data_IF_039139107438
#
_entry.id   IF_039139107438
#
_cell.length_a   1.000
_cell.length_b   1.000
_cell.length_c   1.000
_cell.angle_alpha   90.00
_cell.angle_beta   90.00
_cell.angle_gamma   90.00
#
_symmetry.space_group_name_H-M   'P 1'
#
loop_
_entity.id
_entity.type
_entity.pdbx_description
1 polymer ?
#
# COMPACT_ATOMS: atom_id res chain seq x y z
N UNK A 1 17.33 35.33 -24.39
CA UNK A 1 16.22 35.16 -25.59
C UNK A 1 16.23 33.95 -25.47
N UNK A 2 14.85 33.33 -25.05
CA UNK A 2 14.57 31.83 -25.83
C UNK A 2 15.15 30.28 -25.14
N UNK A 3 14.77 30.13 -24.71
CA UNK A 3 13.88 28.55 -24.37
C UNK A 3 14.57 27.64 -24.25
N UNK A 4 14.85 26.40 -23.70
CA UNK A 4 13.45 25.55 -22.37
C UNK A 4 13.26 24.22 -23.26
N UNK A 5 13.58 23.44 -23.58
CA UNK A 5 13.23 22.33 -24.46
C UNK A 5 13.67 21.02 -23.67
N UNK A 6 12.90 20.65 -22.64
CA UNK A 6 12.99 19.59 -22.27
C UNK A 6 12.12 18.17 -22.44
N UNK A 7 12.88 17.14 -22.93
CA UNK A 7 12.15 15.63 -23.28
C UNK A 7 13.65 14.68 -22.87
N UNK A 8 13.35 14.38 -21.20
CA UNK A 8 13.76 13.20 -20.93
C UNK A 8 12.84 11.75 -20.77
N UNK A 9 14.01 11.38 -22.07
CA UNK A 9 13.18 9.95 -22.87
C UNK A 9 13.82 9.12 -21.77
N UNK A 10 12.92 7.92 -21.29
CA UNK A 10 12.62 7.19 -20.80
C UNK A 10 13.76 6.01 -20.90
N UNK A 11 14.51 5.87 -20.01
CA UNK A 11 15.67 4.83 -19.58
C UNK A 11 14.76 3.85 -18.62
N UNK A 12 14.11 2.75 -19.60
CA UNK A 12 13.55 1.72 -19.12
C UNK A 12 14.71 0.82 -19.87
N UNK A 13 15.16 0.75 -18.79
CA UNK A 13 16.20 -0.56 -18.28
C UNK A 13 15.58 -1.40 -17.04
N UNK A 14 14.24 -1.81 -17.20
CA UNK A 14 13.79 -2.80 -15.94
C UNK A 14 13.75 -4.07 -16.91
N UNK A 15 14.55 -4.86 -16.73
CA UNK A 15 14.31 -6.37 -17.49
C UNK A 15 14.83 -7.44 -16.07
N UNK A 16 14.06 -8.75 -16.63
CA UNK A 16 12.67 -9.30 -16.66
C UNK A 16 12.26 -10.09 -15.33
N UNK A 17 11.81 -9.95 -14.72
CA UNK A 17 11.00 -11.25 -13.24
C UNK A 17 9.72 -11.17 -13.71
N UNK A 18 8.57 -10.51 -14.98
CA UNK A 18 7.33 -10.57 -15.02
C UNK A 18 6.98 -11.42 -15.86
N UNK A 19 8.13 -12.03 -17.22
CA UNK A 19 7.69 -12.71 -18.21
C UNK A 19 7.55 -14.34 -17.80
N UNK A 20 6.55 -15.18 -17.29
CA UNK A 20 5.64 -16.11 -17.70
C UNK A 20 4.39 -16.50 -17.24
N UNK A 21 3.67 -16.81 -18.15
CA UNK A 21 2.44 -17.12 -17.82
C UNK A 21 2.29 -18.26 -16.67
N UNK A 22 2.07 -17.83 -15.95
CA UNK A 22 1.33 -18.52 -14.56
C UNK A 22 0.31 -18.03 -14.19
N UNK A 23 -0.47 -19.40 -14.40
CA UNK A 23 -2.12 -19.15 -14.34
C UNK A 23 -2.30 -18.84 -13.15
N UNK A 24 -2.88 -17.72 -12.42
CA UNK A 24 -3.22 -17.06 -11.22
C UNK A 24 -4.06 -18.46 -11.00
N UNK A 25 -3.70 -18.84 -9.73
CA UNK A 25 -5.09 -19.85 -9.30
C UNK A 25 -6.11 -18.71 -9.04
N UNK A 26 -7.16 -19.22 -8.89
CA UNK A 26 -8.46 -18.15 -8.33
C UNK A 26 -8.08 -17.66 -7.01
N UNK A 27 -8.57 -16.99 -6.75
CA UNK A 27 -8.72 -16.28 -5.18
C UNK A 27 -7.36 -15.12 -4.77
N UNK A 28 -6.00 -15.44 -6.00
CA UNK A 28 -4.53 -14.76 -5.81
C UNK A 28 -5.34 -13.75 -5.99
N UNK A 29 -5.26 -12.59 -5.56
CA UNK A 29 -4.63 -11.04 -5.79
C UNK A 29 -3.26 -10.30 -5.82
N UNK A 30 -2.95 -10.03 -6.20
CA UNK A 30 -1.64 -9.27 -6.42
C UNK A 30 -2.32 -7.84 -6.87
N UNK A 31 -2.01 -6.57 -5.80
CA UNK A 31 -2.08 -5.20 -6.08
C UNK A 31 -1.76 -4.79 -5.50
N UNK A 32 -1.32 -3.22 -5.70
CA UNK A 32 -0.78 -2.23 -4.79
C UNK A 32 -1.90 -1.73 -3.61
N UNK A 33 -1.53 -1.26 -2.31
CA UNK A 33 -2.18 -1.22 -1.53
C UNK A 33 -1.52 0.23 -0.54
N UNK A 34 -2.26 1.12 0.20
CA UNK A 34 -1.92 2.04 1.23
C UNK A 34 -2.27 1.14 2.73
N UNK A 35 -1.24 1.02 3.53
CA UNK A 35 -1.56 0.63 5.03
C UNK A 35 -2.48 1.58 5.69
N UNK A 36 -4.01 1.74 5.91
CA UNK A 36 -4.70 2.33 6.47
C UNK A 36 -4.71 1.62 8.17
N UNK A 37 -4.27 0.70 8.51
CA UNK A 37 -4.63 0.56 10.12
C UNK A 37 -3.22 -0.76 10.20
N UNK A 38 -2.40 -0.92 10.97
CA UNK A 38 -1.82 -2.23 11.37
C UNK A 38 -1.86 -2.55 12.63
N UNK A 39 -2.73 -3.42 13.25
CA UNK A 39 -2.84 -4.09 14.85
C UNK A 39 -2.08 -5.47 15.00
N UNK A 40 -1.58 -5.82 15.71
CA UNK A 40 -1.06 -6.59 16.55
C UNK A 40 -2.10 -7.73 17.19
N UNK A 41 -2.05 -8.48 16.18
CA UNK A 41 -3.02 -9.86 16.62
C UNK A 41 -2.36 -11.02 17.56
N UNK A 42 -1.24 -11.44 17.53
CA UNK A 42 -0.52 -12.66 18.10
C UNK A 42 1.18 -11.99 18.44
N UNK A 43 1.37 -13.21 19.00
CA UNK A 43 2.71 -13.06 19.29
C UNK A 43 3.46 -12.60 17.76
N UNK A 44 3.16 -13.09 16.68
CA UNK A 44 3.73 -13.26 15.32
C UNK A 44 3.35 -12.88 14.62
N UNK A 45 1.83 -12.15 14.70
CA UNK A 45 1.03 -12.18 13.73
C UNK A 45 0.40 -10.73 13.33
N UNK A 46 0.19 -10.14 12.32
CA UNK A 46 -0.46 -8.57 12.51
C UNK A 46 -2.22 -8.89 11.43
N UNK A 47 -2.64 -8.00 11.75
CA UNK A 47 -4.23 -7.88 11.24
C UNK A 47 -3.85 -6.19 10.47
N UNK A 48 -4.36 -6.32 9.27
CA UNK A 48 -4.25 -5.09 8.34
C UNK A 48 -5.23 -4.90 7.73
N UNK A 49 -5.57 -3.34 7.53
CA UNK A 49 -6.69 -2.72 6.89
C UNK A 49 -5.71 -1.97 5.53
N UNK A 50 -5.95 -2.53 4.70
CA UNK A 50 -5.59 -2.26 3.08
C UNK A 50 -6.64 -1.51 2.28
N UNK A 51 -6.25 -0.38 1.74
CA UNK A 51 -6.83 0.47 1.13
C UNK A 51 -6.05 -0.14 -0.72
N UNK A 52 -7.21 -0.67 -1.37
CA UNK A 52 -6.65 -0.64 -2.68
C UNK A 52 -7.52 -0.45 -4.09
N UNK A 53 -6.76 0.15 -4.63
CA UNK A 53 -7.94 0.43 -6.18
C UNK A 53 -8.64 0.05 -6.38
N UNK A 54 -8.82 -1.30 -6.88
CA UNK A 54 -9.01 -2.19 -7.59
C UNK A 54 -9.97 -3.21 -6.51
N UNK A 55 -9.43 -3.71 -5.46
CA UNK A 55 -10.34 -4.28 -4.70
C UNK A 55 -11.21 -4.11 -3.49
N UNK A 56 -10.87 -2.47 -3.48
CA UNK A 56 -11.48 -1.46 -2.50
C UNK A 56 -10.71 -1.84 -0.98
N UNK A 57 -11.21 -1.54 -0.11
CA UNK A 57 -10.89 -1.36 1.44
C UNK A 57 -10.95 -3.40 1.74
N UNK A 58 -9.58 -3.55 2.41
CA UNK A 58 -9.63 -5.24 2.42
C UNK A 58 -9.02 -5.56 3.86
N UNK A 59 -9.52 -6.20 4.90
CA UNK A 59 -8.99 -6.84 5.78
C UNK A 59 -7.93 -8.16 5.46
N UNK A 60 -6.65 -8.16 6.10
CA UNK A 60 -5.97 -9.07 6.03
C UNK A 60 -4.71 -9.76 7.26
N UNK A 61 -5.06 -10.95 7.40
CA UNK A 61 -3.87 -11.41 8.17
C UNK A 61 -2.84 -11.91 7.74
N UNK A 62 -1.59 -10.85 8.56
CA UNK A 62 -0.05 -11.41 7.83
C UNK A 62 0.32 -12.41 9.52
N UNK A 63 0.29 -13.69 8.82
CA UNK A 63 0.68 -14.85 9.65
C UNK A 63 2.20 -14.78 10.09
N UNK A 64 2.72 -14.63 10.87
CA UNK A 64 4.50 -14.35 11.41
C UNK A 64 5.46 -13.05 10.81
N UNK A 65 4.27 -12.12 10.71
CA UNK A 65 4.48 -10.84 10.50
C UNK A 65 6.12 -10.70 11.56
N UNK A 66 5.62 -10.63 12.77
CA UNK A 66 6.87 -9.99 13.66
C UNK A 66 8.05 -10.14 13.07
N UNK A 67 8.04 -12.09 13.39
CA UNK A 67 9.23 -12.18 12.55
C UNK A 67 9.93 -12.22 11.53
N UNK A 68 9.19 -12.46 10.54
CA UNK A 68 9.18 -12.22 9.32
C UNK A 68 10.65 -11.24 9.14
N UNK A 69 12.05 -11.93 8.16
CA UNK A 69 13.03 -11.27 7.49
C UNK A 69 12.91 -11.14 5.97
N UNK A 70 11.91 -11.64 5.47
CA UNK A 70 11.79 -11.94 4.00
C UNK A 70 10.58 -11.27 3.36
N UNK A 71 9.38 -11.60 3.93
CA UNK A 71 7.62 -11.29 3.48
C UNK A 71 6.98 -9.80 3.47
N UNK A 72 7.26 -9.14 4.79
CA UNK A 72 6.81 -8.39 5.92
C UNK A 72 7.98 -6.85 6.01
N UNK A 73 9.37 -7.44 5.09
CA UNK A 73 10.38 -6.12 5.76
C UNK A 73 10.02 -4.72 5.75
N UNK A 74 9.55 -3.84 6.84
CA UNK A 74 9.25 -2.18 6.95
C UNK A 74 8.48 -2.11 5.95
N UNK A 75 7.03 -3.30 5.80
CA UNK A 75 5.94 -2.80 4.65
C UNK A 75 4.73 -3.19 5.63
N UNK A 76 4.37 -3.12 7.13
CA UNK A 76 3.54 -3.09 7.05
C UNK A 76 3.44 -2.07 8.43
N UNK A 77 3.33 -1.37 8.16
CA UNK A 77 3.44 -0.17 9.13
C UNK A 77 2.72 1.09 8.40
N UNK A 78 1.69 1.53 9.14
CA UNK A 78 0.42 2.84 8.64
C UNK A 78 0.95 3.52 7.86
N UNK A 79 0.42 4.49 6.88
CA UNK A 79 1.03 5.47 6.20
C UNK A 79 2.41 4.88 5.42
N UNK A 80 2.02 3.90 4.67
CA UNK A 80 2.80 2.41 3.97
C UNK A 80 2.56 2.19 2.44
N UNK A 81 2.80 3.06 1.78
CA UNK A 81 2.32 2.40 0.40
C UNK A 81 2.97 1.07 -0.04
N UNK A 82 2.47 -0.08 -0.69
CA UNK A 82 2.99 -1.77 -0.42
C UNK A 82 2.34 -2.27 -1.60
N UNK A 83 3.46 -3.06 -2.43
CA UNK A 83 2.45 -4.31 -3.50
C UNK A 83 2.42 -5.57 -2.89
N UNK A 84 1.01 -5.83 -2.59
CA UNK A 84 0.65 -7.16 -1.63
C UNK A 84 0.41 -8.20 -2.57
N UNK A 85 0.77 -9.28 -2.25
CA UNK A 85 -0.16 -10.55 -2.59
C UNK A 85 -0.88 -10.93 -1.91
N UNK A 86 -2.22 -11.26 -2.12
CA UNK A 86 -3.03 -11.73 -1.09
C UNK A 86 -3.96 -12.93 -1.84
N UNK A 87 -4.11 -13.61 -0.73
CA UNK A 87 -5.40 -14.83 -0.94
C UNK A 87 -6.41 -14.62 -0.06
N UNK A 88 -7.30 -14.68 -1.20
CA UNK A 88 -8.64 -14.31 -0.63
C UNK A 88 -10.15 -15.14 -1.46
N UNK A 89 -10.96 -15.82 -0.63
CA UNK A 89 -11.99 -16.67 -1.33
C UNK A 89 -13.35 -15.26 -0.82
N UNK A 90 -14.50 -15.65 -1.36
CA UNK A 90 -15.42 -14.58 -1.74
C UNK A 90 -16.40 -15.05 0.11
N UNK A 91 -16.39 -15.99 0.59
CA UNK A 91 -16.61 -16.78 2.12
C UNK A 91 -15.52 -16.40 3.32
N UNK A 92 -14.74 -15.68 2.99
CA UNK A 92 -13.49 -15.08 3.54
C UNK A 92 -13.66 -13.64 4.18
N UNK A 93 -14.25 -13.24 5.23
CA UNK A 93 -14.33 -12.47 6.14
C UNK A 93 -12.69 -11.33 5.94
N UNK A 94 -11.76 -11.95 6.15
CA UNK A 94 -10.38 -11.91 6.50
C UNK A 94 -9.16 -12.53 5.55
N UNK A 95 -8.71 -11.53 4.66
CA UNK A 95 -7.96 -11.84 3.46
C UNK A 95 -6.49 -12.93 4.18
N UNK A 96 -5.73 -13.32 3.38
CA UNK A 96 -4.50 -14.16 3.83
C UNK A 96 -3.46 -12.95 3.45
N UNK A 97 -2.59 -12.22 3.81
CA UNK A 97 -1.26 -11.92 3.12
C UNK A 97 0.04 -12.54 3.01
N UNK A 98 0.04 -12.88 1.60
CA UNK A 98 1.42 -13.82 1.32
C UNK A 98 2.46 -13.13 1.11
N UNK A 99 2.59 -11.82 0.92
CA UNK A 99 3.52 -11.25 0.90
C UNK A 99 3.54 -9.44 0.76
N UNK A 100 4.13 -8.94 1.55
CA UNK A 100 4.33 -7.52 1.16
C UNK A 100 5.74 -6.79 0.83
N UNK A 101 5.86 -6.05 -0.40
CA UNK A 101 6.89 -5.13 -0.50
C UNK A 101 6.76 -3.96 -0.20
N UNK A 102 7.90 -3.23 -0.23
CA UNK A 102 7.33 -1.61 0.85
C UNK A 102 7.89 -0.98 -0.83
N UNK A 103 6.64 -0.17 -1.40
CA UNK A 103 6.81 1.05 -2.44
C UNK A 103 7.35 2.10 -1.94
N UNK A 104 6.88 2.79 -0.96
CA UNK A 104 6.94 4.08 -0.58
C UNK A 104 6.88 4.26 1.09
N UNK A 105 7.64 4.33 2.18
CA UNK A 105 7.44 4.69 3.82
C UNK A 105 7.05 5.89 3.97
N UNK A 106 7.07 6.57 3.04
CA UNK A 106 6.58 7.84 2.98
C UNK A 106 7.61 8.87 4.93
N UNK A 107 9.01 8.48 4.57
CA UNK A 107 9.42 8.33 5.63
C UNK A 107 9.57 9.75 5.89
N UNK A 108 10.09 11.01 4.91
CA UNK A 108 9.90 12.23 5.14
C UNK A 108 8.73 12.86 6.26
N UNK A 109 7.71 12.18 6.18
CA UNK A 109 6.55 12.40 6.82
C UNK A 109 6.85 12.37 8.55
N UNK A 110 7.75 11.58 8.90
CA UNK A 110 7.92 10.95 10.31
C UNK A 110 8.90 12.31 11.04
N UNK A 111 9.67 13.07 10.03
CA UNK A 111 10.71 14.36 10.22
C UNK A 111 9.69 15.40 10.49
N UNK A 112 8.29 15.61 10.13
CA UNK A 112 7.72 16.84 10.44
C UNK A 112 6.42 16.36 11.22
N UNK A 113 6.23 17.03 12.33
CA UNK A 113 4.66 16.24 12.99
C UNK A 113 3.78 16.76 12.63
N UNK A 114 3.78 18.24 12.01
CA UNK A 114 2.49 18.84 11.51
C UNK A 114 1.89 17.90 9.96
N UNK A 115 2.64 17.45 8.84
CA UNK A 115 2.49 16.66 7.86
C UNK A 115 2.36 14.98 8.42
N UNK A 116 3.33 15.03 9.16
CA UNK A 116 2.41 13.04 10.20
C UNK A 116 1.25 12.88 10.55
N UNK A 117 0.63 14.33 11.49
CA UNK A 117 -0.85 14.86 11.98
C UNK A 117 -2.06 14.99 10.71
N UNK A 118 -1.41 15.47 9.76
CA UNK A 118 -2.52 15.68 8.14
C UNK A 118 -2.63 14.38 7.48
N UNK A 119 -1.28 13.48 7.67
CA UNK A 119 -1.18 12.27 6.98
C UNK A 119 -2.34 10.95 7.67
N UNK A 120 -1.68 11.20 9.43
CA UNK A 120 -2.59 10.40 9.99
C UNK A 120 -4.40 10.73 10.45
N UNK A 121 -4.02 11.82 10.12
CA UNK A 121 -6.05 12.18 10.02
C UNK A 121 -6.77 11.96 8.70
N UNK A 122 -5.94 12.11 7.45
CA UNK A 122 -6.76 11.42 6.10
C UNK A 122 -6.69 10.35 6.39
N UNK A 123 -5.61 9.20 6.67
CA UNK A 123 -5.83 7.89 6.92
C UNK A 123 -7.21 7.49 7.64
N UNK A 124 -7.32 7.83 8.95
CA UNK A 124 -8.30 7.66 9.42
C UNK A 124 -9.81 7.93 8.94
N UNK A 125 -9.61 9.24 8.19
CA UNK A 125 -10.99 9.40 7.55
C UNK A 125 -11.16 8.45 6.50
N UNK A 126 -10.34 8.01 5.44
CA UNK A 126 -10.23 6.98 4.87
C UNK A 126 -10.60 5.97 5.18
N UNK A 127 -10.23 5.27 6.44
CA UNK A 127 -10.55 4.12 7.08
C UNK A 127 -12.13 4.21 7.55
N UNK A 128 -12.57 5.01 7.70
CA UNK A 128 -13.96 5.37 8.65
C UNK A 128 -14.38 5.18 7.52
N UNK A 129 -14.81 6.23 6.31
CA UNK A 129 -15.83 6.38 5.46
C UNK A 129 -15.96 5.83 4.35
N UNK A 130 -14.32 4.95 3.72
CA UNK A 130 -14.81 3.76 2.58
C UNK A 130 -14.98 2.74 3.44
N UNK A 131 -16.15 2.10 2.49
CA UNK A 131 -16.75 0.85 2.54
C UNK A 131 -16.06 -0.21 2.43
N UNK A 132 -15.72 -1.19 3.04
CA UNK A 132 -15.09 -2.56 2.75
C UNK A 132 -15.55 -2.95 1.22
N UNK A 133 -14.79 -3.70 0.51
CA UNK A 133 -15.07 -4.53 -0.71
C UNK A 133 -15.45 -3.82 -1.89
N UNK A 134 -15.77 -2.87 -1.84
CA UNK A 134 -15.88 -1.42 -2.89
C UNK A 134 -14.86 -0.40 -3.74
N UNK A 135 -14.63 -0.98 -4.84
CA UNK A 135 -13.62 -0.65 -5.53
C UNK A 135 -14.05 0.76 -6.10
N UNK A 136 -12.80 1.51 -5.30
CA UNK A 136 -12.55 3.21 -5.36
C UNK A 136 -11.60 3.63 -5.53
N UNK A 137 -10.90 3.58 -7.43
CA UNK A 137 -9.51 3.52 -7.80
C UNK A 137 -9.11 5.27 -7.61
N UNK A 138 -10.29 6.21 -7.81
CA UNK A 138 -10.60 7.28 -7.48
C UNK A 138 -10.25 7.53 -6.09
N UNK A 139 -10.73 7.52 -4.75
CA UNK A 139 -10.23 7.38 -3.62
C UNK A 139 -9.16 6.54 -3.23
N UNK A 140 -8.25 5.68 -4.31
CA UNK A 140 -6.68 4.98 -3.62
C UNK A 140 -5.82 5.87 -4.14
N UNK A 141 -5.95 6.45 -5.37
CA UNK A 141 -5.05 7.89 -6.10
C UNK A 141 -5.33 8.85 -5.16
N UNK A 142 -6.45 9.57 -5.11
CA UNK A 142 -6.71 10.90 -3.98
C UNK A 142 -5.40 10.88 -2.65
N UNK A 143 -6.12 9.41 -2.01
CA UNK A 143 -5.11 9.49 -0.76
C UNK A 143 -3.76 8.69 -0.86
N UNK A 144 -3.07 8.84 -2.13
CA UNK A 144 -1.51 8.34 -2.52
C UNK A 144 -1.25 9.94 -2.95
N UNK A 145 -2.13 10.97 -3.70
CA UNK A 145 -1.46 11.43 -4.03
C UNK A 145 -1.39 13.03 -3.25
N UNK A 146 -2.04 12.66 -2.04
CA UNK A 146 -1.96 13.62 -0.57
C UNK A 146 -1.12 13.22 0.10
N UNK A 147 -0.62 12.05 0.32
CA UNK A 147 0.59 11.59 1.17
C UNK A 147 1.67 11.92 0.13
N UNK A 148 1.75 11.80 -0.76
CA UNK A 148 3.16 12.52 -2.12
C UNK A 148 2.99 13.55 -1.93
N UNK A 149 1.84 14.65 -2.22
CA UNK A 149 2.20 15.69 -1.62
C UNK A 149 2.94 16.04 -0.47
N UNK A 150 2.13 16.04 0.52
CA UNK A 150 2.43 16.07 2.37
C UNK A 150 4.42 15.37 2.02
N UNK A 151 4.17 14.30 1.42
CA UNK A 151 5.88 14.20 1.52
C UNK A 151 7.00 14.65 0.43
N UNK A 152 6.41 15.67 -0.60
CA UNK A 152 7.10 16.36 -1.06
C UNK A 152 6.71 18.49 -0.97
N UNK A 153 6.50 18.57 0.31
CA UNK A 153 5.91 20.04 0.53
C UNK A 153 7.70 20.44 1.29
N UNK A 154 7.80 21.67 0.76
CA UNK A 154 9.13 22.05 1.35
C UNK A 154 8.61 22.93 2.72
N UNK A 155 9.56 23.09 3.21
CA UNK A 155 9.21 23.47 4.86
C UNK A 155 9.22 25.00 5.10
#
# INVERSE_FOLDING_TARGET
MHRCGRFLHLSWAWCPIYKTGATMKRGYIKTEAIVLRSTDYSESDRILTLLTGTHGKLSAIARGAKRSRRRFVGSLDVICLVDVVLFRNKSMELARLDAAKLVDPYGELKGDMERLGYASYMVELTDEFVPPDEPNEAMFEHLKGFLGMLKSAES
#
